data_IF_286084333002
#
_entry.id   IF_286084333002
#
_cell.length_a   1.000
_cell.length_b   1.000
_cell.length_c   1.000
_cell.angle_alpha   90.00
_cell.angle_beta   90.00
_cell.angle_gamma   90.00
#
_symmetry.space_group_name_H-M   'P 1'
#
loop_
_entity.id
_entity.type
_entity.pdbx_description
1 polymer ?
#
# COMPACT_ATOMS: atom_id res chain seq x y z
N UNK A 1 -1.66 3.56 -18.85
CA UNK A 1 -1.57 4.54 -17.92
C UNK A 1 -1.04 4.38 -16.47
N UNK A 2 -0.27 5.09 -16.30
CA UNK A 2 0.80 4.45 -15.19
C UNK A 2 0.25 5.00 -13.78
N UNK A 3 -0.07 4.47 -12.92
CA UNK A 3 -0.96 4.83 -11.05
C UNK A 3 0.59 5.25 -11.28
N UNK A 4 0.10 7.02 -10.87
CA UNK A 4 0.76 7.71 -10.06
C UNK A 4 0.59 7.04 -8.63
N UNK A 5 1.46 7.21 -8.05
CA UNK A 5 1.18 6.95 -6.10
C UNK A 5 1.10 7.81 -6.11
N UNK A 6 -0.25 8.51 -4.68
CA UNK A 6 -0.33 9.76 -3.98
C UNK A 6 0.62 10.27 -3.78
N UNK A 7 0.97 11.73 -4.17
CA UNK A 7 1.72 12.52 -3.52
C UNK A 7 1.76 13.63 -2.08
N UNK A 8 1.61 12.39 -1.16
CA UNK A 8 1.20 12.46 -0.35
C UNK A 8 1.48 10.92 0.38
N UNK A 9 2.73 11.13 1.85
CA UNK A 9 2.66 9.76 2.30
C UNK A 9 1.81 9.79 2.87
N UNK A 10 1.20 8.53 3.01
CA UNK A 10 0.62 7.92 4.43
C UNK A 10 0.97 8.38 5.80
N UNK A 11 0.11 9.46 6.20
CA UNK A 11 0.09 9.59 7.95
C UNK A 11 -0.51 8.20 8.97
N UNK A 12 -1.78 7.58 8.16
CA UNK A 12 -1.92 6.97 9.55
C UNK A 12 -3.32 6.07 8.92
N UNK A 13 -2.87 4.64 9.03
CA UNK A 13 -3.60 3.39 8.79
C UNK A 13 -4.79 3.03 9.80
N UNK A 14 -5.96 2.64 10.00
CA UNK A 14 -7.20 2.15 11.33
C UNK A 14 -7.88 1.39 10.69
N UNK A 15 -8.41 0.42 11.60
CA UNK A 15 -9.69 -0.76 10.73
C UNK A 15 -10.91 0.46 11.85
N UNK A 16 -11.81 0.34 11.12
CA UNK A 16 -12.69 1.04 12.24
C UNK A 16 -14.17 0.09 12.56
N UNK A 17 -13.53 -0.07 13.78
CA UNK A 17 -14.73 -0.82 15.08
C UNK A 17 -16.33 -0.71 14.49
N UNK A 18 -16.90 0.05 13.79
CA UNK A 18 -18.23 0.45 13.99
C UNK A 18 -18.60 -0.26 12.24
N UNK A 19 -17.65 0.16 11.68
CA UNK A 19 -17.82 -0.42 9.91
C UNK A 19 -17.44 -1.44 9.33
N UNK A 20 -16.41 -1.93 9.99
CA UNK A 20 -15.07 -2.56 9.85
C UNK A 20 -13.86 -2.54 8.42
N UNK A 21 -14.36 -1.07 8.16
CA UNK A 21 -13.49 -0.65 6.65
C UNK A 21 -12.49 0.00 7.30
N UNK A 22 -11.61 0.12 6.27
CA UNK A 22 -9.80 0.39 6.70
C UNK A 22 -9.76 1.99 6.10
N UNK A 23 -9.48 3.11 7.12
CA UNK A 23 -9.14 4.07 6.57
C UNK A 23 -7.71 4.70 6.31
N UNK A 24 -7.46 5.05 5.64
CA UNK A 24 -6.25 5.67 5.20
C UNK A 24 -6.10 7.31 5.06
N UNK A 25 -5.22 7.58 6.02
CA UNK A 25 -5.33 9.43 6.45
C UNK A 25 -3.73 9.28 5.90
N UNK A 26 -3.89 10.54 4.90
CA UNK A 26 -2.48 11.55 4.39
C UNK A 26 -2.84 12.60 4.51
N UNK A 27 -1.12 12.99 4.83
CA UNK A 27 -0.44 14.17 5.07
C UNK A 27 -1.41 15.54 4.48
N UNK A 28 -1.73 15.08 3.34
CA UNK A 28 -2.92 15.47 2.36
C UNK A 28 -4.49 15.22 2.52
N UNK A 29 -4.90 15.58 2.96
CA UNK A 29 -6.39 14.73 3.37
C UNK A 29 -7.34 14.80 2.40
N UNK A 30 -6.84 15.39 0.96
CA UNK A 30 -7.47 14.88 -0.38
C UNK A 30 -7.17 13.91 -0.52
N UNK A 31 -6.01 12.65 -0.35
CA UNK A 31 -5.75 11.74 -0.94
C UNK A 31 -6.43 10.50 0.69
N UNK A 32 -7.35 11.11 1.23
CA UNK A 32 -8.27 10.35 2.25
C UNK A 32 -8.33 9.34 1.22
N UNK A 33 -8.07 8.34 2.16
CA UNK A 33 -8.91 6.37 1.23
C UNK A 33 -9.95 5.77 2.24
N UNK A 34 -10.91 5.26 2.18
CA UNK A 34 -11.20 4.32 2.38
C UNK A 34 -11.80 2.89 2.04
N UNK A 35 -11.24 1.83 2.21
CA UNK A 35 -11.19 0.52 1.75
C UNK A 35 -12.17 -0.31 2.28
N UNK A 36 -12.69 -0.90 1.81
CA UNK A 36 -13.50 -2.65 2.84
C UNK A 36 -12.61 -3.43 3.03
N UNK A 37 -13.54 -4.26 3.76
CA UNK A 37 -12.46 -5.48 4.16
C UNK A 37 -11.57 -6.36 2.74
N UNK A 38 -12.47 -6.20 1.61
CA UNK A 38 -12.02 -7.44 0.79
C UNK A 38 -11.52 -6.40 -0.52
N UNK A 39 -11.77 -4.99 -0.68
CA UNK A 39 -10.54 -4.36 -1.27
C UNK A 39 -9.09 -4.31 -0.47
N UNK A 40 -9.00 -4.36 0.85
CA UNK A 40 -7.57 -4.29 1.62
C UNK A 40 -7.27 -5.43 2.06
N UNK A 41 -8.23 -6.52 1.25
CA UNK A 41 -7.28 -7.95 1.20
C UNK A 41 -6.72 -7.96 -0.09
N UNK A 42 -7.11 -7.93 -0.86
CA UNK A 42 -6.92 -7.32 -2.54
C UNK A 42 -5.34 -6.87 -2.66
N UNK A 43 -5.34 -5.35 -1.83
CA UNK A 43 -4.07 -4.41 -1.93
C UNK A 43 -3.00 -5.41 -1.17
N UNK A 44 -3.36 -6.30 0.13
CA UNK A 44 -2.24 -6.98 0.83
C UNK A 44 -1.83 -7.67 -0.06
N UNK A 45 -2.53 -8.59 -0.69
CA UNK A 45 -1.83 -9.69 -2.08
C UNK A 45 -0.79 -9.35 -2.61
N UNK A 46 -1.71 -8.03 -3.90
CA UNK A 46 -0.81 -7.48 -4.57
C UNK A 46 -0.11 -7.01 -4.15
N UNK A 47 0.06 -6.15 -2.85
CA UNK A 47 1.89 -5.89 -2.36
C UNK A 47 2.66 -6.83 -2.19
N UNK A 48 2.43 -7.70 -1.57
CA UNK A 48 3.10 -8.67 -1.05
C UNK A 48 3.68 -9.52 -2.72
N UNK A 49 2.97 -9.52 -3.47
CA UNK A 49 3.01 -10.59 -4.76
C UNK A 49 4.60 -9.15 -5.83
N UNK A 50 4.46 -8.04 -5.88
CA UNK A 50 4.75 -6.72 -5.57
C UNK A 50 6.44 -7.02 -4.70
N UNK A 51 6.17 -7.15 -3.84
CA UNK A 51 6.85 -7.33 -2.87
C UNK A 51 7.89 -8.25 -2.89
N UNK A 52 7.49 -9.53 -3.46
CA UNK A 52 8.41 -10.62 -3.53
C UNK A 52 8.99 -10.70 -4.82
N UNK A 53 8.76 -10.42 -5.97
CA UNK A 53 9.11 -9.55 -7.03
C UNK A 53 10.13 -8.61 -7.55
N UNK A 54 9.77 -7.57 -6.58
CA UNK A 54 11.35 -6.90 -6.21
C UNK A 54 12.44 -7.33 -5.35
N UNK A 55 12.24 -8.11 -4.23
CA UNK A 55 13.21 -8.78 -3.34
C UNK A 55 13.76 -10.25 -4.44
N UNK A 56 13.39 -11.07 -5.25
CA UNK A 56 13.76 -11.99 -6.04
C UNK A 56 14.99 -10.62 -6.57
N UNK A 57 14.23 -9.92 -7.23
CA UNK A 57 15.88 -9.18 -8.14
C UNK A 57 16.86 -8.79 -6.96
N UNK A 58 16.98 -8.48 -5.75
CA UNK A 58 17.91 -7.97 -5.17
C UNK A 58 18.50 -9.45 -4.58
N UNK A 59 17.85 -10.67 -4.68
CA UNK A 59 18.34 -12.41 -4.30
C UNK A 59 19.26 -12.70 -5.67
N UNK A 60 18.89 -12.23 -7.14
CA UNK A 60 19.77 -12.40 -8.14
C UNK A 60 20.88 -11.84 -8.06
N UNK A 61 20.89 -10.03 -8.27
CA UNK A 61 21.67 -9.42 -7.88
C UNK A 61 22.14 -8.48 -6.82
N UNK A 62 22.65 -8.91 -5.95
CA UNK A 62 22.77 -7.69 -4.75
C UNK A 62 23.52 -5.90 -4.92
N UNK A 63 23.56 -5.93 -6.21
CA UNK A 63 24.01 -4.54 -6.63
C UNK A 63 23.12 -3.38 -5.94
N UNK A 64 21.68 -3.58 -5.63
CA UNK A 64 20.95 -2.30 -5.77
C UNK A 64 21.36 -1.90 -4.15
N UNK A 65 21.98 -2.29 -3.33
CA UNK A 65 22.71 -2.01 -2.36
C UNK A 65 23.99 -1.10 -1.44
N UNK A 66 24.93 -1.25 -3.09
CA UNK A 66 26.32 -0.83 -3.22
C UNK A 66 26.50 0.54 -3.99
#
# INVERSE_FOLDING_TARGET
>A
MYIELPKSPIRKIYKCGNCSNYHFKFFDPKHDRTYTPEEWEKIMIDGREALDKALRLVREDPKLFG
#
